data_IF_878309444909
#
_entry.id   IF_878309444909
#
_cell.length_a   1.000
_cell.length_b   1.000
_cell.length_c   1.000
_cell.angle_alpha   90.00
_cell.angle_beta   90.00
_cell.angle_gamma   90.00
#
_symmetry.space_group_name_H-M   'P 1'
#
loop_
_entity.id
_entity.type
_entity.pdbx_description
1 polymer ?
#
# COMPACT_ATOMS: atom_id res chain seq x y z
N UNK A 1 41.41 -21.23 -10.88
CA UNK A 1 40.16 -21.31 -11.32
C UNK A 1 39.38 -21.48 -10.15
N UNK A 2 39.46 -22.37 -8.73
CA UNK A 2 38.89 -22.45 -7.89
C UNK A 2 38.60 -21.13 -6.87
N UNK A 3 39.34 -19.81 -7.58
CA UNK A 3 39.56 -18.85 -6.54
C UNK A 3 38.20 -17.92 -6.93
N UNK A 4 37.61 -17.88 -8.64
CA UNK A 4 37.17 -17.10 -9.13
C UNK A 4 35.54 -17.51 -8.95
N UNK A 5 35.22 -18.96 -8.38
CA UNK A 5 34.39 -19.91 -8.37
C UNK A 5 33.48 -19.38 -6.95
N UNK A 6 34.25 -19.13 -6.20
CA UNK A 6 33.97 -18.80 -4.54
C UNK A 6 33.23 -17.03 -4.71
N UNK A 7 33.78 -16.31 -5.62
CA UNK A 7 33.58 -14.92 -5.91
C UNK A 7 32.48 -14.85 -6.48
N UNK A 8 31.85 -15.40 -7.27
CA UNK A 8 30.83 -15.76 -8.51
C UNK A 8 29.28 -15.88 -7.39
N UNK A 9 29.98 -16.70 -6.58
CA UNK A 9 28.83 -17.54 -5.64
C UNK A 9 28.54 -16.37 -4.20
N UNK A 10 29.49 -15.77 -4.46
CA UNK A 10 29.36 -14.56 -2.83
C UNK A 10 28.28 -13.36 -3.54
N UNK A 11 28.45 -13.06 -4.75
CA UNK A 11 27.81 -12.06 -5.68
C UNK A 11 26.18 -12.54 -5.63
N UNK A 12 26.33 -13.95 -6.01
CA UNK A 12 24.68 -14.28 -6.06
C UNK A 12 24.10 -14.54 -5.37
N UNK A 13 24.33 -14.28 -3.70
CA UNK A 13 23.91 -14.86 -2.27
C UNK A 13 23.00 -13.45 -1.87
N UNK A 14 23.37 -12.62 -2.55
CA UNK A 14 22.05 -11.13 -1.70
C UNK A 14 21.04 -11.12 -2.59
N UNK A 15 19.86 -11.51 -1.58
CA UNK A 15 18.94 -11.69 -2.32
C UNK A 15 18.27 -9.80 -2.25
N UNK A 16 17.88 -9.36 -2.96
CA UNK A 16 17.63 -8.08 -3.47
C UNK A 16 16.70 -8.28 -2.35
N UNK A 17 16.91 -7.46 -1.48
CA UNK A 17 15.71 -6.70 -0.58
C UNK A 17 14.77 -6.33 -1.43
N UNK A 18 13.44 -6.80 -1.71
CA UNK A 18 12.38 -6.35 -2.40
C UNK A 18 11.34 -5.14 -1.52
N UNK A 19 11.28 -4.14 -1.41
CA UNK A 19 9.92 -3.40 -1.12
C UNK A 19 8.78 -3.97 -0.71
N UNK A 20 8.25 -4.33 0.47
CA UNK A 20 7.30 -5.33 0.82
C UNK A 20 5.96 -4.02 -0.17
N UNK A 21 5.30 -4.81 -0.54
CA UNK A 21 3.75 -4.21 -1.17
C UNK A 21 2.87 -4.12 -0.01
N UNK A 22 2.51 -2.98 0.44
CA UNK A 22 1.66 -3.29 1.30
C UNK A 22 -0.21 -3.45 0.53
N UNK A 23 -1.07 -4.34 1.13
CA UNK A 23 -1.98 -4.60 0.13
C UNK A 23 -3.09 -4.27 1.89
N UNK A 24 -4.27 -3.72 1.37
CA UNK A 24 -5.41 -3.58 2.39
C UNK A 24 -6.53 -4.24 1.63
N UNK A 25 -7.41 -5.10 1.75
CA UNK A 25 -8.72 -5.25 1.32
C UNK A 25 -9.48 -5.13 2.32
N UNK A 26 -10.63 -4.38 1.75
CA UNK A 26 -11.69 -4.23 2.50
C UNK A 26 -12.62 -5.54 2.91
N UNK A 27 -13.77 -5.33 4.06
CA UNK A 27 -14.14 -6.28 4.68
C UNK A 27 -14.92 -6.99 3.81
N UNK A 28 -15.84 -6.26 2.73
CA UNK A 28 -16.42 -7.02 1.53
C UNK A 28 -15.48 -7.83 0.97
N UNK A 29 -14.24 -7.86 0.61
CA UNK A 29 -13.38 -8.39 -0.15
C UNK A 29 -13.62 -7.58 -1.90
N UNK A 30 -14.22 -6.56 -1.74
CA UNK A 30 -14.64 -5.88 -3.17
C UNK A 30 -13.50 -5.01 -3.23
N UNK A 31 -12.97 -4.09 -2.38
CA UNK A 31 -12.03 -3.30 -2.62
C UNK A 31 -10.76 -3.39 -2.42
N UNK A 32 -9.72 -3.36 -2.84
CA UNK A 32 -8.34 -3.23 -2.60
C UNK A 32 -7.32 -2.45 -2.82
N UNK A 33 -6.90 -2.15 -2.12
CA UNK A 33 -5.82 -1.15 -2.21
C UNK A 33 -4.05 -1.20 -2.00
N UNK A 34 -3.54 -1.18 -2.60
CA UNK A 34 -2.18 -1.61 -3.00
C UNK A 34 -1.30 -0.39 -2.91
N UNK A 35 -0.20 -0.28 -2.28
CA UNK A 35 0.91 0.57 -2.28
C UNK A 35 2.16 0.06 -3.27
N UNK A 36 2.55 0.60 -4.41
CA UNK A 36 3.69 0.16 -4.84
C UNK A 36 5.28 1.19 -5.66
N UNK A 37 5.75 0.55 -5.55
CA UNK A 37 7.40 1.44 -5.58
C UNK A 37 7.29 1.56 -7.56
N UNK A 38 7.34 2.62 -8.52
CA UNK A 38 7.29 2.93 -9.61
C UNK A 38 8.06 2.08 -10.49
N UNK A 39 9.52 1.82 -9.40
CA UNK A 39 10.54 1.64 -9.72
C UNK A 39 10.89 0.29 -9.23
N UNK A 40 10.23 -0.20 -8.68
CA UNK A 40 10.32 -1.78 -8.22
C UNK A 40 11.54 -2.21 -7.35
N UNK A 41 11.56 -0.76 -6.49
CA UNK A 41 12.93 -0.73 -5.77
C UNK A 41 12.81 -0.62 -4.36
N UNK A 42 13.42 -0.53 -3.06
CA UNK A 42 12.79 -0.04 -1.56
C UNK A 42 12.87 1.03 -1.45
N UNK A 43 13.56 2.18 -3.31
CA UNK A 43 13.65 3.90 -2.84
C UNK A 43 13.14 4.37 -4.26
N UNK A 44 12.00 4.81 -4.21
CA UNK A 44 11.76 5.73 -5.48
C UNK A 44 10.66 6.47 -5.15
N UNK A 45 9.92 6.66 -6.39
CA UNK A 45 8.66 6.95 -6.37
C UNK A 45 7.54 5.93 -6.07
N UNK A 46 6.72 6.12 -4.93
CA UNK A 46 5.87 5.48 -4.22
C UNK A 46 3.89 5.74 -4.75
N UNK A 47 3.46 4.97 -5.12
CA UNK A 47 1.65 5.05 -5.88
C UNK A 47 1.07 4.20 -5.28
N UNK A 48 -0.38 4.45 -5.08
CA UNK A 48 -1.09 3.84 -4.20
C UNK A 48 -2.24 3.23 -5.35
N UNK A 49 -2.94 1.85 -5.94
CA UNK A 49 -3.59 1.39 -6.85
C UNK A 49 -4.21 0.83 -6.05
N UNK A 50 -5.55 1.55 -6.37
CA UNK A 50 -7.28 1.16 -5.89
C UNK A 50 -7.91 0.33 -7.28
N UNK A 51 -8.13 -1.31 -6.72
CA UNK A 51 -8.92 -1.61 -7.72
C UNK A 51 -10.69 -2.30 -7.15
N UNK A 52 -11.21 -2.82 -7.72
CA UNK A 52 -12.26 -3.41 -7.25
C UNK A 52 -12.16 -5.10 -8.01
N UNK A 53 -12.80 -5.50 -7.35
CA UNK A 53 -12.95 -7.59 -7.89
C UNK A 53 -14.40 -7.14 -7.46
N UNK A 54 -14.59 -7.12 -8.93
CA UNK A 54 -16.22 -7.67 -9.62
C UNK A 54 -16.62 -9.34 -8.84
N UNK A 55 -17.87 -9.23 -8.68
CA UNK A 55 -18.44 -10.54 -8.25
C UNK A 55 -18.06 -11.86 -9.83
N UNK A 56 -17.90 -11.74 -10.90
CA UNK A 56 -17.54 -12.35 -11.72
C UNK A 56 -15.58 -12.73 -11.22
N UNK A 57 -15.35 -12.49 -10.25
CA UNK A 57 -13.56 -12.55 -9.73
C UNK A 57 -12.90 -11.48 -10.48
N UNK A 58 -13.16 -11.31 -11.61
CA UNK A 58 -12.14 -10.33 -12.33
C UNK A 58 -12.22 -8.66 -11.20
N UNK A 59 -11.19 -8.26 -11.29
CA UNK A 59 -10.16 -7.51 -10.94
C UNK A 59 -10.18 -6.49 -11.99
N UNK A 60 -10.65 -4.87 -11.54
CA UNK A 60 -10.96 -3.77 -12.24
C UNK A 60 -10.09 -2.84 -11.72
N UNK A 61 -9.42 -1.62 -12.10
CA UNK A 61 -8.75 -0.69 -11.61
C UNK A 61 -10.09 0.20 -11.32
N UNK A 62 -10.03 1.26 -10.53
CA UNK A 62 -10.91 1.22 -10.20
C UNK A 62 -10.71 3.15 -9.96
N UNK A 63 -9.20 3.03 -9.51
CA UNK A 63 -8.28 4.52 -9.47
C UNK A 63 -7.01 4.34 -10.09
N UNK A 64 -6.75 5.19 -11.03
CA UNK A 64 -5.18 4.77 -11.47
C UNK A 64 -4.69 5.25 -10.59
N UNK A 65 -3.42 5.10 -10.96
CA UNK A 65 -1.99 5.72 -9.85
C UNK A 65 -1.66 6.80 -9.21
N UNK A 66 -2.42 7.14 -7.84
CA UNK A 66 -2.40 7.79 -6.93
C UNK A 66 -0.90 7.78 -6.25
N UNK A 67 -0.12 9.45 -6.77
CA UNK A 67 0.93 9.05 -6.08
C UNK A 67 0.91 10.28 -4.95
N UNK A 68 1.35 9.93 -3.54
CA UNK A 68 1.34 10.49 -2.52
C UNK A 68 2.51 11.20 -2.49
N UNK A 69 2.38 12.17 -2.03
CA UNK A 69 3.83 13.49 -1.53
C UNK A 69 2.98 14.58 -0.76
N UNK A 70 3.81 15.66 -0.46
CA UNK A 70 3.38 16.75 0.19
C UNK A 70 4.71 17.64 -1.04
N UNK A 71 4.57 18.77 -1.27
CA UNK A 71 5.21 20.05 -2.05
C UNK A 71 5.16 21.26 -1.12
N UNK A 72 6.12 21.53 -0.42
CA UNK A 72 7.13 22.37 0.12
C UNK A 72 7.15 23.36 -0.69
N UNK A 73 7.36 24.48 -0.22
CA UNK A 73 7.97 26.01 -0.95
C UNK A 73 9.85 25.77 -0.75
N UNK A 74 10.12 24.67 0.11
CA UNK A 74 11.66 24.18 -0.12
C UNK A 74 12.14 23.11 -0.41
N UNK A 75 11.17 22.18 -0.48
CA UNK A 75 11.40 20.75 -0.69
C UNK A 75 10.03 20.31 -1.23
N UNK A 76 10.27 18.86 -2.04
CA UNK A 76 9.47 18.05 -2.60
C UNK A 76 9.42 16.97 -1.64
N UNK A 77 8.70 15.97 -1.47
CA UNK A 77 8.09 14.97 -0.70
C UNK A 77 7.60 13.75 -1.46
N UNK A 78 7.98 13.75 -2.82
CA UNK A 78 7.38 12.53 -4.26
C UNK A 78 8.29 11.90 -4.61
N UNK A 79 9.17 11.85 -4.49
CA UNK A 79 10.58 11.49 -5.22
C UNK A 79 11.30 10.88 -3.97
N UNK A 80 12.14 9.62 -4.61
CA UNK A 80 12.82 9.15 -3.34
C UNK A 80 12.75 8.81 -2.18
N UNK A 81 11.40 8.31 -1.68
CA UNK A 81 10.73 8.08 -0.94
C UNK A 81 11.41 6.34 -0.50
N UNK A 82 11.95 5.82 0.72
CA UNK A 82 11.44 4.60 1.68
C UNK A 82 10.02 4.25 1.83
N UNK A 83 9.79 3.12 1.66
CA UNK A 83 8.72 2.60 2.72
C UNK A 83 9.09 1.88 3.87
N UNK A 84 9.45 2.56 5.13
CA UNK A 84 10.05 2.19 6.10
C UNK A 84 9.58 0.90 6.69
N UNK A 85 7.80 1.21 7.02
CA UNK A 85 6.88 0.42 8.19
C UNK A 85 5.89 0.49 7.44
N UNK A 86 5.03 -0.58 7.85
CA UNK A 86 3.52 -0.53 7.17
C UNK A 86 3.23 -0.50 8.97
N UNK A 87 1.84 -0.02 8.99
CA UNK A 87 1.28 -0.03 10.63
C UNK A 87 0.27 -1.21 10.65
N UNK A 88 -0.35 -1.54 11.42
CA UNK A 88 -0.95 -3.01 11.68
C UNK A 88 -2.20 -2.79 11.44
N UNK A 89 -2.67 -3.06 10.17
CA UNK A 89 -3.90 -3.25 9.61
C UNK A 89 -5.12 -3.41 10.68
N UNK A 90 -6.35 -3.03 11.81
CA UNK A 90 -6.74 -2.91 11.99
C UNK A 90 -8.60 -2.63 11.67
N UNK A 91 -9.42 -3.53 11.49
CA UNK A 91 -10.99 -3.66 11.81
C UNK A 91 -10.96 -2.33 12.90
N UNK A 92 -11.88 -1.02 12.41
CA UNK A 92 -12.32 -0.85 13.95
C UNK A 92 -13.77 -0.43 13.53
N UNK A 93 -14.76 -0.74 14.06
CA UNK A 93 -16.28 -1.13 14.09
C UNK A 93 -16.91 -0.25 15.29
N UNK A 94 -16.81 0.65 15.17
CA UNK A 94 -17.37 1.99 16.02
C UNK A 94 -18.96 2.36 15.20
N UNK A 95 -19.74 2.25 16.54
CA UNK A 95 -21.46 2.95 16.14
C UNK A 95 -21.10 4.15 16.65
N UNK A 96 -21.65 5.22 15.74
CA UNK A 96 -21.65 6.41 16.28
C UNK A 96 -23.41 6.72 16.51
N UNK A 97 -23.32 7.49 17.07
CA UNK A 97 -25.04 8.45 17.55
C UNK A 97 -25.11 9.83 16.80
N UNK A 98 -25.75 10.01 15.64
CA UNK A 98 -25.48 11.34 15.02
C UNK A 98 -26.16 12.08 16.36
N UNK A 99 -25.62 13.30 16.58
CA UNK A 99 -26.10 14.15 17.91
C UNK A 99 -27.16 14.80 18.09
N UNK A 100 -27.95 14.69 16.37
CA UNK A 100 -29.23 15.73 15.83
C UNK A 100 -29.35 14.76 14.34
N UNK A 101 -31.00 14.13 14.89
CA UNK A 101 -31.64 13.66 13.34
C UNK A 101 -32.13 11.96 13.91
N UNK A 102 -33.15 11.79 13.47
CA UNK A 102 -34.37 11.03 13.95
C UNK A 102 -33.92 9.59 13.26
N UNK A 103 -32.60 9.34 12.84
CA UNK A 103 -32.23 7.73 12.30
C UNK A 103 -31.44 6.87 13.41
N UNK A 104 -31.83 5.59 13.99
CA UNK A 104 -30.82 5.02 14.76
C UNK A 104 -29.47 4.47 13.90
N UNK A 105 -28.58 4.64 14.97
CA UNK A 105 -27.34 3.90 14.55
C UNK A 105 -26.69 3.96 13.47
N UNK A 106 -25.80 4.67 13.09
CA UNK A 106 -25.07 4.34 11.58
C UNK A 106 -23.84 3.77 12.02
N UNK A 107 -23.58 2.82 11.84
CA UNK A 107 -22.43 1.56 11.65
C UNK A 107 -21.39 2.18 10.85
N UNK A 108 -20.27 2.18 11.24
CA UNK A 108 -18.92 2.98 10.22
C UNK A 108 -17.85 2.07 10.63
N UNK A 109 -18.08 1.20 9.84
CA UNK A 109 -16.93 0.19 9.43
C UNK A 109 -15.61 0.79 8.89
N UNK A 110 -15.02 1.36 9.66
CA UNK A 110 -13.87 2.31 9.03
C UNK A 110 -12.33 1.44 8.81
N UNK A 111 -11.40 1.19 8.01
CA UNK A 111 -10.41 0.54 8.10
C UNK A 111 -9.25 1.80 8.58
N UNK A 112 -8.97 1.52 9.85
CA UNK A 112 -7.69 2.20 10.29
C UNK A 112 -6.17 1.86 10.07
N UNK A 113 -5.67 3.29 9.56
CA UNK A 113 -4.08 2.46 9.11
C UNK A 113 -3.26 2.81 9.87
#
# INVERSE_FOLDING_TARGET
MKRNLITVLIILSFPGVFAQKAVVISPGKKIIVQVHNRQNSDKGEWYLKVSYNNNNGTTIEAIPDITPGLSGSDQDYRNDLKLIKTGKISMSQSNIRPCTGREAFAANPQMRW
#
